data_IF_585223384786
#
_entry.id   IF_585223384786
#
_cell.length_a   1.000
_cell.length_b   1.000
_cell.length_c   1.000
_cell.angle_alpha   90.00
_cell.angle_beta   90.00
_cell.angle_gamma   90.00
#
_symmetry.space_group_name_H-M   'P 1'
#
loop_
_entity.id
_entity.type
_entity.pdbx_description
1 polymer ?
#
# COMPACT_ATOMS: atom_id res chain seq x y z
N UNK A 1 -1.10 -19.76 -12.62
CA UNK A 1 -1.07 -20.02 -14.18
C UNK A 1 -2.43 -20.07 -14.55
N UNK A 2 -3.73 -20.60 -13.13
CA UNK A 2 -5.27 -20.30 -14.13
C UNK A 2 -5.97 -19.34 -14.06
N UNK A 3 -5.36 -18.42 -13.12
CA UNK A 3 -6.14 -17.03 -13.37
C UNK A 3 -6.04 -16.41 -14.44
N UNK A 4 -4.72 -16.34 -14.74
CA UNK A 4 -4.71 -15.41 -16.42
C UNK A 4 -4.80 -16.27 -17.38
N UNK A 5 -5.32 -17.55 -17.89
CA UNK A 5 -5.93 -18.66 -18.35
C UNK A 5 -7.52 -18.25 -18.27
N UNK A 6 -8.19 -18.27 -17.16
CA UNK A 6 -9.77 -18.21 -16.99
C UNK A 6 -9.97 -16.44 -17.39
N UNK A 7 -9.08 -15.31 -17.38
CA UNK A 7 -9.24 -13.86 -17.34
C UNK A 7 -9.42 -14.09 -19.44
N UNK A 8 -8.52 -15.05 -19.71
CA UNK A 8 -8.20 -14.75 -20.95
C UNK A 8 -9.11 -15.42 -22.00
N UNK A 9 -9.63 -16.65 -21.14
CA UNK A 9 -11.09 -16.77 -21.53
C UNK A 9 -12.10 -16.38 -21.39
N UNK A 10 -12.46 -15.63 -20.54
CA UNK A 10 -13.39 -14.96 -20.51
C UNK A 10 -13.31 -13.45 -21.64
N UNK A 11 -12.20 -13.07 -21.55
CA UNK A 11 -11.92 -12.15 -21.99
C UNK A 11 -12.51 -12.01 -23.53
N UNK A 12 -11.77 -13.43 -24.43
CA UNK A 12 -12.28 -14.15 -25.62
C UNK A 12 -13.85 -14.06 -25.68
N UNK A 13 -14.23 -14.56 -24.51
CA UNK A 13 -15.66 -14.89 -24.93
C UNK A 13 -16.64 -13.75 -24.67
N UNK A 14 -15.96 -12.08 -24.55
CA UNK A 14 -16.90 -11.11 -23.93
C UNK A 14 -16.68 -9.94 -24.82
N UNK A 15 -15.05 -10.14 -25.69
CA UNK A 15 -14.79 -9.10 -26.49
C UNK A 15 -14.30 -9.57 -27.73
N UNK A 16 -15.28 -9.30 -28.95
CA UNK A 16 -14.65 -9.99 -30.22
C UNK A 16 -13.30 -8.86 -31.06
N UNK A 17 -13.36 -7.60 -30.55
CA UNK A 17 -12.16 -7.25 -30.73
C UNK A 17 -11.25 -7.07 -30.05
N UNK A 18 -9.84 -6.96 -31.43
CA UNK A 18 -8.09 -6.78 -30.03
C UNK A 18 -7.90 -5.59 -29.79
N UNK A 19 -8.52 -4.80 -29.85
CA UNK A 19 -8.49 -3.47 -29.67
C UNK A 19 -8.81 -3.26 -28.07
N UNK A 20 -10.11 -3.65 -27.74
CA UNK A 20 -10.37 -3.71 -26.34
C UNK A 20 -9.90 -4.47 -25.59
N UNK A 21 -9.39 -5.62 -26.10
CA UNK A 21 -8.54 -6.80 -25.13
C UNK A 21 -6.85 -6.03 -24.72
N UNK A 22 -6.45 -5.06 -25.72
CA UNK A 22 -5.26 -4.63 -25.64
C UNK A 22 -5.62 -3.46 -24.69
N UNK A 23 -6.66 -2.83 -24.68
CA UNK A 23 -6.77 -2.07 -23.75
C UNK A 23 -7.37 -2.32 -22.43
N UNK A 24 -7.72 -3.05 -22.21
CA UNK A 24 -7.87 -4.40 -21.00
C UNK A 24 -6.88 -3.91 -20.18
N UNK A 25 -5.56 -5.07 -20.83
CA UNK A 25 -4.52 -5.39 -20.64
C UNK A 25 -3.71 -4.52 -19.73
N UNK A 26 -3.82 -3.44 -20.59
CA UNK A 26 -3.22 -2.05 -20.49
C UNK A 26 -3.78 -1.52 -19.17
N UNK A 27 -4.62 -1.07 -18.98
CA UNK A 27 -5.25 -0.95 -17.80
C UNK A 27 -5.17 -1.73 -16.78
N UNK A 28 -5.47 -2.89 -16.48
CA UNK A 28 -4.53 -3.79 -15.66
C UNK A 28 -3.19 -3.55 -15.18
N UNK A 29 -2.28 -3.27 -15.93
CA UNK A 29 -0.91 -3.35 -16.12
C UNK A 29 -0.67 -1.91 -15.37
N UNK A 30 -1.26 -0.67 -15.46
CA UNK A 30 -1.21 0.38 -15.21
C UNK A 30 -1.38 0.59 -13.75
N UNK A 31 -3.04 -0.02 -13.70
CA UNK A 31 -3.75 -0.03 -12.11
C UNK A 31 -2.51 -1.00 -11.11
N UNK A 32 -2.05 -2.16 -11.58
CA UNK A 32 -1.50 -2.83 -10.89
C UNK A 32 -0.40 -2.20 -10.07
N UNK A 33 0.63 -1.72 -11.24
CA UNK A 33 1.64 -0.83 -11.33
C UNK A 33 1.79 -0.11 -10.25
N UNK A 34 0.71 0.56 -10.42
CA UNK A 34 -0.02 2.19 -9.35
C UNK A 34 0.04 1.51 -7.66
N UNK A 35 -0.37 -0.13 -7.74
CA UNK A 35 -0.75 -0.46 -6.57
C UNK A 35 0.74 -0.32 -5.67
N UNK A 36 1.71 -1.01 -6.48
CA UNK A 36 2.55 -1.67 -6.53
C UNK A 36 3.76 -0.03 -5.99
N UNK A 37 3.63 0.33 -6.90
CA UNK A 37 4.38 1.52 -6.73
C UNK A 37 4.16 2.29 -5.76
N UNK A 38 2.77 2.24 -5.23
CA UNK A 38 2.65 3.22 -3.96
C UNK A 38 3.08 2.34 -2.46
N UNK A 39 3.06 1.06 -2.52
CA UNK A 39 3.86 0.42 -1.70
C UNK A 39 5.21 -0.13 -1.56
N UNK A 40 5.36 -0.10 -2.50
CA UNK A 40 7.00 -0.53 -2.67
C UNK A 40 8.10 0.30 -2.96
N UNK A 41 7.66 1.55 -3.85
CA UNK A 41 8.51 2.71 -4.47
C UNK A 41 9.16 1.74 -6.08
N UNK A 42 8.69 0.70 -6.58
CA UNK A 42 9.37 0.36 -7.65
C UNK A 42 9.19 1.41 -9.04
N UNK A 43 10.39 1.32 -9.66
CA UNK A 43 10.17 1.66 -10.98
C UNK A 43 9.82 1.27 -11.96
N UNK A 44 8.78 2.20 -12.66
CA UNK A 44 8.15 2.08 -13.98
C UNK A 44 8.70 1.35 -15.35
N UNK A 45 8.44 0.24 -15.82
CA UNK A 45 8.89 -0.47 -16.47
C UNK A 45 8.16 -0.45 -18.29
N UNK A 46 8.89 0.57 -18.74
CA UNK A 46 7.46 1.34 -19.88
C UNK A 46 8.21 0.37 -21.47
N UNK A 47 8.30 -0.95 -20.87
CA UNK A 47 8.66 -2.36 -21.88
C UNK A 47 7.70 -2.76 -21.97
N UNK A 48 6.60 -3.04 -20.84
CA UNK A 48 5.43 -3.49 -21.34
C UNK A 48 4.15 -2.89 -21.97
N UNK A 49 4.41 -1.51 -21.92
CA UNK A 49 2.89 -0.91 -22.62
C UNK A 49 4.05 -0.87 -23.64
N UNK A 50 5.14 -0.12 -24.45
CA UNK A 50 5.32 -0.72 -25.60
C UNK A 50 5.01 -1.95 -26.19
N UNK A 51 5.33 -3.54 -25.65
CA UNK A 51 5.14 -4.24 -25.72
C UNK A 51 3.35 -5.35 -25.55
N UNK A 52 2.61 -4.09 -24.77
CA UNK A 52 1.12 -4.20 -25.27
C UNK A 52 0.28 -4.00 -26.45
N UNK A 53 0.94 -2.90 -26.75
CA UNK A 53 0.61 -1.42 -27.91
C UNK A 53 1.70 -2.52 -29.21
N UNK A 54 2.47 -3.03 -29.26
CA UNK A 54 2.83 -3.68 -30.86
C UNK A 54 2.21 -5.00 -30.64
N UNK A 55 1.51 -5.78 -30.08
CA UNK A 55 1.31 -7.33 -30.33
C UNK A 55 0.33 -7.41 -31.29
N UNK A 56 0.09 -8.20 -31.85
CA UNK A 56 -0.31 -8.56 -32.73
C UNK A 56 -1.53 -9.84 -33.13
N UNK A 57 -1.37 -9.85 -31.67
CA UNK A 57 -2.74 -11.39 -31.24
C UNK A 57 -2.69 -11.75 -29.99
N UNK A 58 -3.84 -12.22 -29.21
CA UNK A 58 -3.85 -12.73 -28.23
C UNK A 58 -3.50 -13.66 -27.59
N UNK A 59 -2.68 -14.73 -28.18
CA UNK A 59 -1.36 -15.37 -27.52
C UNK A 59 -0.06 -14.43 -27.27
N UNK A 60 0.33 -13.73 -27.80
CA UNK A 60 1.22 -12.65 -27.45
C UNK A 60 0.63 -11.71 -26.48
N UNK A 61 -0.97 -11.28 -26.46
CA UNK A 61 -0.90 -10.37 -25.15
C UNK A 61 -0.94 -11.23 -23.85
N UNK A 62 -1.51 -12.95 -24.10
CA UNK A 62 -1.26 -13.56 -23.03
C UNK A 62 0.29 -13.61 -22.49
N UNK A 63 1.29 -14.26 -23.38
CA UNK A 63 2.63 -14.02 -23.09
C UNK A 63 3.07 -12.98 -22.21
N UNK A 64 2.88 -11.77 -22.67
CA UNK A 64 3.19 -10.38 -22.18
C UNK A 64 2.57 -10.09 -21.11
N UNK A 65 1.78 -10.32 -20.57
CA UNK A 65 0.67 -10.52 -19.74
C UNK A 65 1.40 -11.46 -18.81
N UNK A 66 1.79 -12.64 -18.63
CA UNK A 66 2.28 -13.62 -17.33
C UNK A 66 3.51 -13.06 -17.30
N UNK A 67 4.23 -12.61 -18.10
CA UNK A 67 5.68 -12.14 -17.99
C UNK A 67 5.68 -11.07 -17.38
N UNK A 68 5.03 -10.18 -17.58
CA UNK A 68 5.18 -8.90 -16.74
C UNK A 68 4.55 -9.44 -15.15
N UNK A 69 3.50 -10.28 -14.61
CA UNK A 69 3.22 -10.78 -13.56
C UNK A 69 4.47 -11.70 -12.71
N UNK A 70 4.93 -12.24 -13.80
CA UNK A 70 6.14 -12.95 -13.22
C UNK A 70 7.18 -11.47 -12.60
N UNK A 71 7.39 -10.68 -13.75
CA UNK A 71 8.63 -10.16 -13.16
C UNK A 71 8.42 -9.43 -11.81
N UNK A 72 6.89 -8.61 -11.94
CA UNK A 72 6.54 -8.37 -10.81
C UNK A 72 6.25 -9.27 -9.46
N UNK A 73 6.11 -10.27 -9.53
CA UNK A 73 6.37 -11.61 -8.28
C UNK A 73 8.10 -11.46 -8.45
N UNK A 74 8.56 -11.52 -8.93
CA UNK A 74 10.51 -11.34 -8.89
C UNK A 74 10.86 -10.10 -7.95
N UNK A 75 10.20 -8.67 -8.87
CA UNK A 75 10.77 -7.64 -8.10
C UNK A 75 10.37 -7.47 -6.84
N UNK A 76 8.97 -7.93 -6.07
CA UNK A 76 8.12 -7.92 -5.39
C UNK A 76 9.22 -9.10 -4.17
N UNK A 77 9.04 -9.94 -4.57
CA UNK A 77 10.05 -10.78 -3.69
C UNK A 77 11.63 -10.63 -3.76
N UNK A 78 12.29 -9.64 -4.52
CA UNK A 78 13.42 -8.78 -4.25
C UNK A 78 13.01 -7.63 -3.18
N UNK A 79 12.27 -6.82 -3.14
CA UNK A 79 11.82 -6.09 -2.92
C UNK A 79 11.56 -6.53 -0.85
N UNK A 80 10.91 -7.59 -0.78
CA UNK A 80 10.81 -8.29 0.84
C UNK A 80 12.13 -8.24 1.06
N UNK A 81 13.24 -8.70 0.57
CA UNK A 81 14.34 -8.50 1.34
C UNK A 81 15.10 -6.67 1.66
N UNK A 82 13.64 -6.10 1.64
CA UNK A 82 14.41 -4.50 1.46
C UNK A 82 14.92 -4.54 3.00
N UNK A 83 14.60 -4.82 4.05
CA UNK A 83 14.36 -4.16 5.32
C UNK A 83 16.03 -5.38 6.13
N UNK A 84 16.53 -5.14 7.18
CA UNK A 84 17.51 -5.61 7.99
C UNK A 84 15.98 -6.62 8.95
N UNK A 85 16.42 -7.82 9.37
CA UNK A 85 15.73 -8.95 10.16
C UNK A 85 14.87 -8.21 11.43
N UNK A 86 15.51 -7.54 12.29
CA UNK A 86 14.66 -6.42 12.90
C UNK A 86 13.70 -5.39 13.06
N UNK A 87 14.30 -5.02 11.40
CA UNK A 87 13.40 -3.80 10.95
C UNK A 87 12.33 -4.60 10.37
N UNK A 88 12.09 -6.10 9.87
CA UNK A 88 10.85 -6.30 9.13
C UNK A 88 10.09 -6.66 10.81
N UNK A 89 11.18 -7.20 11.75
CA UNK A 89 10.28 -7.97 13.16
C UNK A 89 10.02 -6.35 13.95
N UNK A 90 10.27 -5.44 13.79
CA UNK A 90 9.52 -3.84 14.08
C UNK A 90 8.66 -3.39 13.64
N UNK A 91 8.04 -3.56 12.21
CA UNK A 91 7.62 -3.48 11.45
C UNK A 91 6.26 -4.42 11.47
N UNK A 92 6.45 -5.97 11.76
CA UNK A 92 5.58 -6.37 12.26
C UNK A 92 4.93 -6.23 13.90
N UNK A 93 5.53 -5.66 14.78
CA UNK A 93 5.41 -5.63 15.96
C UNK A 93 4.66 -4.53 16.08
N UNK A 94 5.12 -3.33 15.31
CA UNK A 94 4.25 -2.17 15.11
C UNK A 94 2.71 -2.33 14.64
N UNK A 95 2.53 -2.95 13.77
CA UNK A 95 1.48 -3.37 12.75
C UNK A 95 -0.07 -4.61 13.95
N UNK A 96 0.95 -5.43 14.98
CA UNK A 96 0.21 -6.03 15.74
C UNK A 96 -0.34 -4.89 16.70
N UNK A 97 0.84 -3.93 17.42
CA UNK A 97 0.29 -3.42 18.14
C UNK A 97 -0.22 -1.72 18.14
N UNK A 98 -0.37 -1.49 16.96
CA UNK A 98 -0.93 0.47 16.52
C UNK A 98 -2.00 0.76 17.68
N UNK A 99 -2.60 0.44 18.04
CA UNK A 99 -3.99 0.86 19.05
C UNK A 99 -2.84 1.29 20.49
N UNK A 100 -2.17 0.25 20.88
CA UNK A 100 -1.07 0.18 22.12
C UNK A 100 -0.73 1.89 21.90
N UNK A 101 -0.09 2.00 23.14
CA UNK A 101 0.90 3.29 23.48
C UNK A 101 2.35 2.70 23.09
N UNK A 102 2.43 3.01 21.80
CA UNK A 102 3.66 2.83 21.09
C UNK A 102 5.13 3.70 21.19
N UNK A 103 6.28 3.21 21.98
CA UNK A 103 7.43 3.90 22.28
C UNK A 103 8.30 3.74 21.31
N UNK A 104 9.38 4.54 21.18
CA UNK A 104 10.74 3.90 20.16
C UNK A 104 11.55 3.05 21.51
N UNK A 105 11.15 3.26 22.53
CA UNK A 105 12.08 2.16 23.79
C UNK A 105 11.46 0.84 23.97
N UNK A 106 10.00 0.95 24.02
CA UNK A 106 9.35 -0.45 23.60
C UNK A 106 9.79 -1.51 22.51
N UNK A 107 9.33 -0.96 21.19
CA UNK A 107 9.69 -1.57 19.85
C UNK A 107 11.23 -1.95 19.90
N UNK A 108 12.33 -1.05 20.37
CA UNK A 108 13.82 -0.89 20.64
C UNK A 108 14.23 -2.47 21.63
N UNK A 109 13.45 -2.46 22.65
CA UNK A 109 13.41 -3.22 23.61
C UNK A 109 12.82 -4.72 23.20
N UNK A 110 11.69 -4.83 22.00
CA UNK A 110 11.17 -5.98 21.74
C UNK A 110 11.82 -6.52 20.73
N UNK A 111 12.53 -5.76 20.36
CA UNK A 111 13.86 -6.72 19.36
C UNK A 111 14.67 -6.58 18.95
N UNK A 112 15.13 -6.41 21.01
CA UNK A 112 16.78 -6.70 21.25
C UNK A 112 17.63 -5.34 20.85
N UNK A 113 17.25 -4.70 20.28
CA UNK A 113 18.46 -3.52 20.13
C UNK A 113 18.29 -2.09 20.76
N UNK A 114 19.70 -1.93 20.22
CA UNK A 114 19.70 -0.53 20.91
C UNK A 114 19.44 0.74 20.39
N UNK A 115 18.51 1.82 21.07
CA UNK A 115 17.27 2.50 20.53
C UNK A 115 18.06 3.73 19.35
N UNK A 116 19.30 4.14 20.01
CA UNK A 116 20.02 4.69 18.77
C UNK A 116 20.16 4.41 17.40
N UNK A 117 20.79 2.74 17.40
CA UNK A 117 21.02 2.33 16.30
C UNK A 117 19.63 2.34 15.59
N UNK A 118 18.61 1.33 16.23
CA UNK A 118 17.44 1.21 15.70
C UNK A 118 17.02 2.46 15.14
N UNK A 119 16.15 4.06 15.58
CA UNK A 119 16.14 4.77 15.31
C UNK A 119 16.83 5.24 13.81
N UNK A 120 18.25 5.61 14.25
CA UNK A 120 18.75 5.59 12.41
C UNK A 120 18.74 4.75 11.44
N UNK A 121 18.68 2.96 11.84
CA UNK A 121 18.67 1.77 10.68
C UNK A 121 17.23 1.99 10.22
N UNK A 122 16.19 2.24 10.90
CA UNK A 122 14.94 2.45 10.53
C UNK A 122 14.64 3.57 9.72
N UNK A 123 14.72 4.92 10.12
CA UNK A 123 14.94 6.13 9.21
C UNK A 123 15.82 5.43 7.90
N UNK A 124 16.85 5.23 7.81
CA UNK A 124 17.64 4.95 6.60
C UNK A 124 17.05 3.62 5.81
N UNK A 125 16.13 2.87 6.49
CA UNK A 125 15.88 1.85 5.43
C UNK A 125 14.17 2.05 5.15
N UNK A 126 13.54 2.63 6.43
CA UNK A 126 12.13 3.36 5.96
C UNK A 126 11.62 4.66 4.86
N UNK A 127 12.47 5.11 5.38
CA UNK A 127 12.63 6.81 4.87
C UNK A 127 12.18 7.99 5.86
N UNK A 128 11.12 7.28 6.67
CA UNK A 128 10.68 8.22 7.75
C UNK A 128 10.85 7.52 9.35
N UNK A 129 11.20 8.32 10.19
CA UNK A 129 10.97 8.19 11.53
C UNK A 129 10.14 6.95 12.36
N UNK A 130 10.48 6.42 13.44
CA UNK A 130 9.67 5.11 13.70
C UNK A 130 8.29 6.01 14.14
N UNK A 131 8.10 7.03 14.79
CA UNK A 131 7.16 7.42 15.25
C UNK A 131 6.34 7.68 14.25
N UNK A 132 7.04 8.96 13.07
CA UNK A 132 6.27 9.05 11.92
C UNK A 132 5.94 8.14 10.92
N UNK A 133 6.18 7.03 10.96
CA UNK A 133 5.47 5.72 10.00
C UNK A 133 4.38 4.96 10.73
N UNK A 134 4.04 5.07 12.25
CA UNK A 134 3.46 4.75 13.50
C UNK A 134 2.18 5.82 13.11
N UNK A 135 2.38 7.33 13.25
CA UNK A 135 1.58 8.05 13.36
C UNK A 135 0.74 7.90 11.60
N UNK A 136 1.65 7.63 10.80
CA UNK A 136 0.89 7.74 9.21
C UNK A 136 0.11 5.97 9.34
N UNK A 137 0.42 4.84 9.86
CA UNK A 137 -0.66 4.04 9.94
C UNK A 137 -1.46 4.33 10.75
N UNK A 138 -1.70 4.64 11.53
CA UNK A 138 -2.64 5.24 12.51
C UNK A 138 -3.80 6.47 11.73
N UNK A 139 -2.93 7.24 11.25
CA UNK A 139 -4.30 8.07 9.84
C UNK A 139 -4.56 7.41 9.11
N UNK A 140 -3.74 6.45 8.73
CA UNK A 140 -4.67 5.57 7.29
C UNK A 140 -5.73 4.18 7.37
N UNK A 141 -4.99 4.12 9.08
CA UNK A 141 -6.66 3.12 9.59
C UNK A 141 -7.92 4.52 10.16
N UNK A 142 -7.38 5.51 10.38
CA UNK A 142 -9.18 6.44 10.71
C UNK A 142 -9.79 6.87 10.07
N UNK A 143 -8.54 7.15 8.56
CA UNK A 143 -9.13 7.53 7.54
C UNK A 143 -10.55 6.24 6.74
N UNK A 144 -10.08 5.24 7.04
CA UNK A 144 -11.05 3.50 6.89
C UNK A 144 -11.96 3.70 7.72
N UNK A 145 -11.91 3.81 8.83
CA UNK A 145 -12.80 4.56 10.08
C UNK A 145 -13.56 5.38 9.77
N UNK A 146 -13.34 6.04 9.42
CA UNK A 146 -14.05 7.93 9.05
C UNK A 146 -15.33 7.12 8.09
N UNK A 147 -14.60 6.61 6.92
CA UNK A 147 -15.41 6.51 5.56
C UNK A 147 -16.19 5.18 5.94
N UNK A 148 -16.00 4.39 6.98
CA UNK A 148 -16.90 2.98 6.87
C UNK A 148 -17.88 2.64 8.04
N UNK A 149 -17.39 3.54 8.97
CA UNK A 149 -18.20 3.60 10.27
C UNK A 149 -18.99 5.17 11.05
N UNK A 150 -19.96 5.14 11.72
CA UNK A 150 -20.13 5.95 12.47
C UNK A 150 -19.74 6.15 13.50
N UNK A 151 -18.70 6.04 13.79
CA UNK A 151 -18.02 5.96 15.49
C UNK A 151 -17.57 7.66 15.24
N UNK A 152 -18.09 8.18 16.49
CA UNK A 152 -17.54 10.08 16.45
C UNK A 152 -16.25 9.89 16.78
N UNK A 153 -15.22 11.08 15.95
CA UNK A 153 -14.10 11.38 15.74
C UNK A 153 -12.88 11.09 17.27
N UNK A 154 -13.53 11.09 18.18
CA UNK A 154 -12.96 10.75 19.60
C UNK A 154 -12.56 9.20 19.50
N UNK A 155 -13.76 8.66 19.01
CA UNK A 155 -14.18 7.28 19.08
C UNK A 155 -12.67 6.26 18.23
N UNK A 156 -12.93 7.29 17.12
CA UNK A 156 -11.93 7.04 16.23
C UNK A 156 -10.10 6.85 16.89
N UNK A 157 -10.24 8.19 17.25
CA UNK A 157 -9.03 8.89 18.01
C UNK A 157 -8.43 7.65 19.31
N UNK A 158 -9.42 7.09 20.03
CA UNK A 158 -9.04 6.13 20.80
C UNK A 158 -8.85 4.78 19.82
N UNK A 159 -9.62 4.00 18.78
CA UNK A 159 -9.53 2.80 18.23
C UNK A 159 -8.16 2.77 17.37
N UNK A 160 -7.57 3.80 17.03
CA UNK A 160 -6.40 3.90 16.44
C UNK A 160 -5.26 4.28 17.25
N UNK A 161 -4.90 4.36 18.84
CA UNK A 161 -4.46 4.29 19.36
C UNK A 161 -3.95 5.94 19.11
N UNK A 162 -4.79 6.85 19.30
CA UNK A 162 -4.01 8.42 19.61
C UNK A 162 -5.11 8.92 20.59
N UNK A 163 -4.74 8.74 22.07
CA UNK A 163 -5.64 8.87 22.85
C UNK A 163 -6.22 10.48 23.47
N UNK A 164 -5.06 11.61 22.41
CA UNK A 164 -5.69 12.85 22.65
C UNK A 164 -6.34 13.33 21.26
N UNK A 165 -7.58 13.79 21.70
CA UNK A 165 -8.62 13.81 20.14
C UNK A 165 -7.78 15.39 19.78
N UNK A 166 -7.63 15.79 20.19
CA UNK A 166 -7.14 17.37 19.81
C UNK A 166 -5.68 17.51 18.99
N UNK A 167 -4.94 16.22 19.75
CA UNK A 167 -3.65 16.05 18.81
C UNK A 167 -3.70 15.27 17.87
N UNK A 168 -4.78 14.38 17.72
CA UNK A 168 -5.57 13.69 16.49
C UNK A 168 -6.10 14.30 15.39
N UNK A 169 -6.64 15.28 15.75
CA UNK A 169 -7.49 16.07 14.80
C UNK A 169 -6.40 16.91 13.79
N UNK A 170 -4.92 17.63 14.67
CA UNK A 170 -4.05 18.04 14.03
C UNK A 170 -3.35 17.37 13.32
N UNK A 171 -3.24 16.22 13.80
CA UNK A 171 -2.25 15.22 12.77
C UNK A 171 -3.14 14.91 11.85
N UNK A 172 -4.79 14.67 12.05
CA UNK A 172 -5.14 14.20 10.82
C UNK A 172 -4.91 15.38 9.95
N UNK A 173 -5.37 16.66 10.00
CA UNK A 173 -5.25 17.37 9.01
C UNK A 173 -3.76 17.92 8.66
N UNK A 174 -3.06 17.54 9.38
CA UNK A 174 -1.39 17.85 8.71
C UNK A 174 -1.45 17.00 7.43
N UNK A 175 -1.50 15.38 7.90
CA UNK A 175 -1.39 14.67 6.67
C UNK A 175 -2.24 14.23 5.89
N UNK A 176 -3.64 15.14 5.72
CA UNK A 176 -4.83 14.42 4.68
C UNK A 176 -4.98 16.15 4.22
N UNK A 177 -5.28 16.98 4.96
CA UNK A 177 -5.15 18.57 4.72
C UNK A 177 -6.73 18.96 4.75
N UNK A 178 -7.56 18.13 5.29
CA UNK A 178 -8.77 18.85 6.27
C UNK A 178 -8.90 17.68 7.51
N UNK A 179 -9.89 18.39 8.05
CA UNK A 179 -10.11 18.08 9.84
C UNK A 179 -10.82 16.56 9.23
N UNK A 180 -11.41 15.76 10.45
CA UNK A 180 -11.47 14.15 10.32
C UNK A 180 -13.30 14.60 10.29
N UNK A 181 -14.05 15.59 10.74
CA UNK A 181 -15.15 16.04 10.27
C UNK A 181 -15.52 16.20 8.69
N UNK A 182 -14.60 16.90 8.16
CA UNK A 182 -14.48 17.74 7.05
C UNK A 182 -14.33 16.55 5.43
N UNK A 183 -13.23 15.41 6.34
CA UNK A 183 -13.04 13.88 5.49
C UNK A 183 -14.10 13.12 5.45
N UNK A 184 -15.39 12.86 6.30
CA UNK A 184 -16.08 11.98 6.32
C UNK A 184 -17.54 12.49 5.96
N UNK A 185 -17.55 14.02 6.07
CA UNK A 185 -18.21 14.42 4.79
C UNK A 185 -18.01 14.44 3.33
N UNK A 186 -16.97 13.91 3.00
CA UNK A 186 -16.91 13.89 1.57
C UNK A 186 -17.94 12.33 1.22
N UNK A 187 -17.69 11.44 2.40
CA UNK A 187 -18.44 9.71 2.07
C UNK A 187 -20.34 9.79 2.19
N UNK A 188 -20.89 10.66 3.29
CA UNK A 188 -21.67 10.86 3.43
C UNK A 188 -22.75 11.35 2.75
N UNK A 189 -22.30 12.14 1.54
CA UNK A 189 -23.01 13.20 0.80
C UNK A 189 -23.15 12.24 -0.66
N UNK A 190 -22.63 10.67 -0.69
CA UNK A 190 -22.85 9.68 -1.71
C UNK A 190 -23.86 8.78 -1.63
#
# INVERSE_FOLDING_TARGET
KDVISTLFSNLQSNFTDEASVKNICTQIYLISYRLVMSTYNLPMDEKYVKMLTESSDIFQLKSIVSDMINDLQIQLTQSVKKYSSFIEESLNYIKEHLEDDLSLEQIAQHIHINESYFSRTFKKECGNSVISYINNLRINKAKELLATSNLKTFEISEAVGIHDPAYFSVLFKKNTGMSPKAYRDQFVNV
#
